data_IF_856297871370
#
_entry.id   IF_856297871370
#
_cell.length_a   1.000
_cell.length_b   1.000
_cell.length_c   1.000
_cell.angle_alpha   90.00
_cell.angle_beta   90.00
_cell.angle_gamma   90.00
#
_symmetry.space_group_name_H-M   'P 1'
#
loop_
_entity.id
_entity.type
_entity.pdbx_description
1 polymer ?
#
# COMPACT_ATOMS: atom_id res chain seq x y z
N UNK A 1 -6.00 6.86 17.77
CA UNK A 1 -7.85 6.50 17.07
C UNK A 1 -8.30 5.56 16.06
N UNK A 2 -9.49 4.59 16.46
CA UNK A 2 -9.72 3.50 15.27
C UNK A 2 -10.95 3.80 15.19
N UNK A 3 -11.95 3.91 14.40
CA UNK A 3 -13.45 3.53 14.66
C UNK A 3 -14.07 2.16 14.86
N UNK A 4 -13.18 1.49 13.99
CA UNK A 4 -13.52 0.22 14.16
C UNK A 4 -13.12 -0.91 15.46
N UNK A 5 -13.35 -1.85 15.63
CA UNK A 5 -13.38 -2.71 17.06
C UNK A 5 -12.03 -3.05 17.28
N UNK A 6 -10.93 -2.84 16.24
CA UNK A 6 -9.10 -3.28 15.92
C UNK A 6 -8.85 -2.47 14.93
N UNK A 7 -7.45 -2.41 14.46
CA UNK A 7 -6.84 -2.05 13.53
C UNK A 7 -7.43 -2.98 12.42
N UNK A 8 -6.82 -2.68 11.16
CA UNK A 8 -6.56 -3.35 9.71
C UNK A 8 -8.03 -3.85 9.21
N UNK A 9 -9.01 -3.36 9.61
CA UNK A 9 -10.63 -3.22 9.12
C UNK A 9 -10.81 -3.30 7.65
N UNK A 10 -9.87 -2.22 7.26
CA UNK A 10 -10.10 -2.10 5.60
C UNK A 10 -8.98 -2.41 5.12
N UNK A 11 -8.52 -1.72 4.03
CA UNK A 11 -7.43 -2.38 3.35
C UNK A 11 -6.32 -3.51 3.75
N UNK A 12 -6.06 -2.90 4.55
CA UNK A 12 -5.34 -4.09 5.32
C UNK A 12 -5.87 -5.08 6.10
N UNK A 13 -7.30 -5.37 5.81
CA UNK A 13 -8.35 -6.62 6.54
C UNK A 13 -7.70 -7.98 5.61
N UNK A 14 -7.04 -7.78 4.66
CA UNK A 14 -7.27 -8.85 3.25
C UNK A 14 -6.37 -9.89 4.11
N UNK A 15 -6.66 -11.69 4.19
CA UNK A 15 -6.15 -12.89 4.63
C UNK A 15 -4.77 -13.00 4.34
N UNK A 16 -4.15 -12.47 3.01
CA UNK A 16 -2.89 -12.27 2.76
C UNK A 16 -2.83 -11.02 1.53
N UNK A 17 -1.75 -10.42 1.97
CA UNK A 17 -1.08 -9.04 0.66
C UNK A 17 0.34 -9.02 0.38
N UNK A 18 0.45 -9.21 -0.99
CA UNK A 18 1.67 -9.80 -1.72
C UNK A 18 2.37 -9.04 -1.27
N UNK A 19 4.07 -9.23 -0.70
CA UNK A 19 4.82 -8.75 -0.76
C UNK A 19 5.63 -8.75 -2.14
N UNK A 20 5.51 -7.39 -2.69
CA UNK A 20 6.15 -7.45 -4.36
C UNK A 20 6.62 -5.90 -4.62
N UNK A 21 7.53 -6.21 -5.28
CA UNK A 21 8.32 -5.24 -5.45
C UNK A 21 8.01 -4.77 -7.09
N UNK A 22 7.45 -4.11 -6.83
CA UNK A 22 7.27 -3.03 -8.43
C UNK A 22 8.10 -1.95 -8.67
N UNK A 23 9.12 -2.13 -9.29
CA UNK A 23 10.51 -1.58 -9.33
C UNK A 23 10.20 -1.02 -11.04
N UNK A 24 11.22 0.11 -11.34
CA UNK A 24 11.63 0.64 -12.27
C UNK A 24 13.21 0.56 -12.19
N UNK A 25 13.66 -0.23 -13.91
CA UNK A 25 15.29 0.16 -13.77
C UNK A 25 15.93 1.06 -13.98
N UNK A 26 15.43 2.76 -13.75
CA UNK A 26 15.97 3.87 -13.39
C UNK A 26 15.58 4.48 -12.20
N UNK A 27 15.97 3.70 -11.51
CA UNK A 27 16.12 4.19 -9.73
C UNK A 27 14.99 5.66 -9.63
N UNK A 28 13.81 5.60 -9.65
CA UNK A 28 13.17 6.61 -9.15
C UNK A 28 13.32 6.76 -7.78
N UNK A 29 12.66 8.06 -6.98
CA UNK A 29 11.94 7.96 -5.86
C UNK A 29 11.67 7.10 -5.40
N UNK A 30 10.39 6.21 -6.33
CA UNK A 30 9.61 5.02 -5.77
C UNK A 30 10.09 3.60 -5.83
N UNK A 31 11.15 3.93 -6.83
CA UNK A 31 11.90 2.47 -6.74
C UNK A 31 12.69 2.24 -5.18
N UNK A 32 13.25 3.51 -5.14
CA UNK A 32 14.28 3.85 -3.83
C UNK A 32 13.44 3.50 -2.76
N UNK A 33 12.47 3.63 -2.25
CA UNK A 33 11.37 3.48 -1.39
C UNK A 33 10.96 2.29 -1.19
N UNK A 34 10.83 1.81 -2.44
CA UNK A 34 10.37 0.77 -2.09
C UNK A 34 11.35 -0.46 -1.63
N UNK A 35 12.37 -0.38 -2.41
CA UNK A 35 13.81 -1.09 -2.09
C UNK A 35 13.75 -1.39 -0.63
N UNK A 36 13.90 0.11 -0.07
CA UNK A 36 14.15 0.54 1.27
C UNK A 36 13.13 -0.44 2.20
N UNK A 37 11.81 0.16 2.00
CA UNK A 37 10.45 -0.17 2.58
C UNK A 37 10.58 -1.90 2.69
N UNK A 38 10.94 -2.40 1.62
CA UNK A 38 11.07 -3.72 1.10
C UNK A 38 11.83 -4.99 2.43
N UNK A 39 13.25 -3.94 2.27
CA UNK A 39 14.23 -4.29 3.51
C UNK A 39 13.96 -4.33 5.17
N UNK A 40 13.02 -2.80 5.18
CA UNK A 40 12.73 -2.23 6.13
C UNK A 40 11.22 -3.56 6.84
N UNK A 41 10.35 -4.00 6.48
CA UNK A 41 9.55 -4.86 6.38
C UNK A 41 9.70 -5.94 6.68
N UNK A 42 10.61 -6.61 5.99
CA UNK A 42 11.01 -7.78 6.06
C UNK A 42 11.84 -8.12 7.36
N UNK A 43 12.26 -7.28 8.00
CA UNK A 43 13.11 -6.75 9.44
C UNK A 43 12.01 -7.00 10.68
N UNK A 44 10.73 -6.63 10.25
CA UNK A 44 9.37 -6.67 10.91
C UNK A 44 8.92 -7.73 10.97
N UNK A 45 8.79 -8.52 10.05
CA UNK A 45 8.30 -9.69 9.61
C UNK A 45 9.12 -11.08 10.62
N UNK A 46 10.34 -10.76 10.92
CA UNK A 46 11.04 -11.87 11.37
C UNK A 46 10.44 -11.95 12.82
N UNK A 47 9.59 -11.01 13.30
CA UNK A 47 8.81 -10.75 14.81
C UNK A 47 7.43 -11.21 14.96
N UNK A 48 7.14 -12.06 13.54
CA UNK A 48 5.58 -12.54 13.08
C UNK A 48 6.18 -14.05 13.13
N UNK A 49 4.79 -14.89 13.19
CA UNK A 49 5.33 -16.38 12.56
C UNK A 49 5.56 -16.50 11.45
N UNK A 50 6.16 -17.27 10.54
CA UNK A 50 6.37 -17.87 9.33
C UNK A 50 5.33 -19.12 8.89
N UNK A 51 4.69 -18.77 7.95
CA UNK A 51 3.70 -20.10 7.55
C UNK A 51 2.35 -19.69 8.01
N UNK A 52 2.02 -18.71 9.05
CA UNK A 52 1.03 -18.53 9.53
C UNK A 52 0.64 -16.77 9.04
N UNK A 53 1.48 -16.13 9.39
CA UNK A 53 1.29 -14.38 9.48
C UNK A 53 2.36 -14.39 7.83
N UNK A 54 3.06 -14.59 7.81
CA UNK A 54 3.20 -14.39 6.91
C UNK A 54 4.68 -15.44 5.98
N UNK A 55 4.97 -15.60 5.20
CA UNK A 55 5.57 -16.65 4.19
C UNK A 55 6.35 -16.02 3.11
N UNK A 56 8.09 -16.18 2.91
CA UNK A 56 8.68 -15.78 2.19
C UNK A 56 9.20 -16.47 1.22
N UNK A 57 7.96 -17.03 0.25
CA UNK A 57 7.74 -18.10 -0.77
C UNK A 57 8.15 -17.71 -1.30
N UNK A 58 8.75 -16.62 -2.13
CA UNK A 58 8.85 -16.12 -3.08
C UNK A 58 7.57 -15.08 -3.98
N UNK A 59 7.89 -14.13 -5.23
CA UNK A 59 6.80 -14.27 -5.90
C UNK A 59 7.61 -14.35 -7.18
N UNK A 60 6.42 -15.11 -8.31
CA UNK A 60 6.83 -14.66 -9.56
C UNK A 60 5.73 -14.15 -10.51
N UNK A 61 5.84 -13.04 -10.87
CA UNK A 61 5.97 -12.32 -11.50
C UNK A 61 5.62 -12.67 -13.15
N UNK A 62 4.23 -12.88 -13.39
CA UNK A 62 4.43 -13.87 -15.13
C UNK A 62 4.75 -13.15 -16.43
N UNK A 63 5.56 -13.50 -17.33
CA UNK A 63 5.17 -12.47 -18.75
C UNK A 63 4.25 -12.69 -19.53
N UNK A 64 3.07 -11.88 -19.48
CA UNK A 64 2.02 -11.86 -20.17
C UNK A 64 2.01 -11.09 -21.10
N UNK A 65 2.86 -10.19 -21.86
CA UNK A 65 2.85 -9.73 -23.31
C UNK A 65 4.52 -9.53 -23.76
N UNK A 66 4.82 -8.63 -24.72
CA UNK A 66 5.58 -8.42 -25.03
C UNK A 66 6.59 -7.19 -24.58
N UNK A 67 5.40 -5.79 -23.73
CA UNK A 67 6.42 -4.75 -23.16
C UNK A 67 6.41 -5.17 -21.54
N UNK A 68 5.99 -6.67 -21.04
CA UNK A 68 6.13 -6.50 -20.07
C UNK A 68 7.84 -7.69 -19.60
N UNK A 69 7.45 -8.19 -20.60
CA UNK A 69 8.84 -9.13 -21.47
C UNK A 69 10.31 -8.12 -21.41
N UNK A 70 9.60 -7.06 -22.17
CA UNK A 70 11.01 -6.15 -22.25
C UNK A 70 11.56 -5.03 -20.96
N UNK A 71 10.22 -5.31 -20.28
CA UNK A 71 10.25 -4.30 -18.78
C UNK A 71 10.93 -5.29 -17.59
N UNK A 72 11.12 -6.51 -17.94
CA UNK A 72 11.94 -7.68 -16.86
C UNK A 72 12.97 -7.75 -17.41
N UNK A 73 13.03 -8.16 -18.55
CA UNK A 73 14.89 -7.90 -18.96
C UNK A 73 15.43 -6.48 -18.48
N UNK A 74 15.20 -5.63 -18.48
CA UNK A 74 15.57 -4.19 -18.26
C UNK A 74 15.92 -4.25 -16.55
N UNK A 75 14.73 -5.22 -15.97
CA UNK A 75 14.75 -5.52 -14.58
C UNK A 75 16.08 -6.20 -13.49
N UNK A 76 16.08 -7.79 -14.79
CA UNK A 76 16.87 -8.54 -14.55
C UNK A 76 18.39 -7.82 -14.64
N UNK A 77 18.38 -6.99 -15.39
CA UNK A 77 20.09 -5.96 -16.05
C UNK A 77 20.23 -5.28 -14.67
N UNK A 78 19.34 -4.62 -14.22
CA UNK A 78 19.42 -3.57 -13.70
C UNK A 78 19.64 -3.65 -12.02
N UNK A 79 19.58 -5.07 -11.66
CA UNK A 79 19.02 -5.44 -10.48
C UNK A 79 19.62 -6.56 -9.96
N UNK A 80 20.42 -6.85 -8.81
CA UNK A 80 21.52 -8.23 -8.47
C UNK A 80 20.60 -9.70 -8.66
N UNK A 81 20.97 -10.90 -8.97
CA UNK A 81 20.01 -11.91 -9.33
C UNK A 81 19.60 -12.43 -7.61
N UNK A 82 20.29 -12.06 -6.41
CA UNK A 82 19.74 -12.14 -5.64
C UNK A 82 18.26 -11.50 -4.90
N UNK A 83 18.02 -10.12 -5.17
CA UNK A 83 17.29 -9.55 -5.50
C UNK A 83 15.66 -10.13 -6.42
N UNK A 84 16.32 -10.15 -7.90
CA UNK A 84 15.30 -10.37 -8.94
C UNK A 84 15.83 -11.10 -9.88
N UNK A 85 15.42 -12.37 -10.88
CA UNK A 85 16.12 -12.94 -11.53
C UNK A 85 15.31 -13.57 -12.30
N UNK A 86 15.43 -13.63 -13.95
CA UNK A 86 14.73 -14.20 -15.27
C UNK A 86 14.29 -15.63 -14.77
N UNK A 87 13.08 -16.42 -15.11
CA UNK A 87 13.03 -17.75 -15.15
C UNK A 87 12.75 -18.11 -16.19
N UNK A 88 12.69 -18.37 -17.26
CA UNK A 88 12.13 -19.55 -18.37
C UNK A 88 11.01 -20.23 -17.53
N UNK A 89 10.28 -20.91 -18.53
CA UNK A 89 8.89 -21.29 -17.76
C UNK A 89 8.88 -22.86 -17.62
N UNK A 90 10.11 -23.57 -17.66
CA UNK A 90 10.34 -24.77 -17.18
C UNK A 90 10.90 -24.71 -15.51
N UNK A 91 11.48 -23.94 -15.25
CA UNK A 91 12.05 -23.13 -14.19
C UNK A 91 10.82 -22.21 -13.46
N UNK A 92 10.00 -21.38 -13.69
CA UNK A 92 8.93 -21.34 -13.17
C UNK A 92 7.89 -21.95 -12.68
N UNK A 93 7.57 -23.10 -13.50
CA UNK A 93 6.78 -24.38 -13.12
C UNK A 93 7.75 -25.31 -12.05
N UNK A 94 8.80 -25.72 -12.27
CA UNK A 94 9.56 -26.00 -10.99
C UNK A 94 9.65 -25.38 -9.53
N UNK A 95 9.34 -23.80 -9.82
CA UNK A 95 9.65 -22.95 -8.44
C UNK A 95 7.94 -23.01 -7.56
N UNK A 96 7.06 -22.85 -8.68
CA UNK A 96 5.74 -22.77 -8.61
C UNK A 96 5.07 -23.65 -8.16
N UNK A 97 4.90 -25.12 -8.44
CA UNK A 97 4.82 -26.30 -8.52
C UNK A 97 3.73 -26.42 -9.11
N UNK A 98 3.10 -25.44 -10.49
CA UNK A 98 2.09 -25.57 -11.28
C UNK A 98 2.30 -25.28 -12.44
N UNK A 99 1.90 -25.73 -13.41
CA UNK A 99 1.66 -25.33 -14.91
C UNK A 99 1.57 -24.26 -15.21
N UNK A 100 2.35 -23.37 -15.85
CA UNK A 100 1.95 -21.94 -16.19
C UNK A 100 2.69 -21.91 -17.95
N UNK A 101 2.13 -20.76 -18.24
CA UNK A 101 2.12 -20.13 -19.73
C UNK A 101 3.19 -19.81 -20.33
N UNK A 102 3.64 -19.35 -19.06
CA UNK A 102 5.05 -18.73 -19.30
C UNK A 102 6.25 -18.52 -18.02
N UNK A 103 7.18 -18.61 -18.45
CA UNK A 103 8.29 -17.81 -17.62
C UNK A 103 7.87 -16.49 -16.96
N UNK A 104 9.18 -15.94 -16.22
CA UNK A 104 8.70 -14.38 -15.34
C UNK A 104 9.85 -13.81 -14.46
N UNK A 105 9.60 -13.10 -14.30
CA UNK A 105 10.80 -12.46 -13.47
C UNK A 105 10.47 -12.76 -11.58
N UNK A 106 11.42 -13.47 -11.24
CA UNK A 106 11.41 -14.18 -10.02
C UNK A 106 11.55 -12.95 -8.55
N UNK A 107 11.48 -12.92 -7.64
CA UNK A 107 11.66 -12.17 -6.61
C UNK A 107 11.99 -13.27 -5.03
N UNK A 108 13.38 -13.55 -5.20
CA UNK A 108 13.13 -15.06 -4.04
C UNK A 108 12.75 -14.67 -2.34
N UNK A 109 13.24 -13.25 -2.36
CA UNK A 109 12.90 -12.65 -1.20
C UNK A 109 11.67 -12.58 -1.07
N UNK A 110 10.46 -12.03 -1.57
CA UNK A 110 8.98 -11.80 -1.93
C UNK A 110 8.43 -13.01 -1.29
N UNK A 111 7.08 -12.95 -1.15
CA UNK A 111 6.12 -13.79 -0.76
C UNK A 111 4.93 -12.94 -0.52
N UNK A 112 3.99 -13.06 1.14
CA UNK A 112 3.01 -13.02 0.93
C UNK A 112 2.81 -12.50 3.06
N UNK A 113 2.12 -11.77 3.17
CA UNK A 113 1.83 -11.48 4.83
C UNK A 113 0.18 -11.10 4.73
N UNK A 114 0.12 -11.54 6.05
CA UNK A 114 -1.83 -11.32 6.72
C UNK A 114 -1.49 -10.07 7.82
N UNK A 115 -1.54 -9.25 6.66
CA UNK A 115 -1.59 -7.64 7.01
C UNK A 115 -2.24 -6.87 8.77
N UNK A 116 -3.08 -8.11 9.32
CA UNK A 116 -3.70 -7.94 10.31
C UNK A 116 -2.97 -8.01 11.52
N UNK A 117 -2.21 -9.05 11.25
CA UNK A 117 -0.85 -9.68 12.29
C UNK A 117 0.09 -8.38 12.52
N UNK A 118 0.31 -7.91 11.07
CA UNK A 118 1.62 -6.74 10.72
C UNK A 118 1.10 -5.61 11.70
N UNK A 119 0.04 -5.06 11.72
CA UNK A 119 -0.53 -4.27 12.25
C UNK A 119 -1.11 -4.37 13.68
N UNK A 120 -1.49 -5.54 14.46
CA UNK A 120 -1.59 -5.90 15.70
C UNK A 120 -0.12 -5.81 16.39
N UNK A 121 0.51 -6.30 15.76
CA UNK A 121 2.13 -6.45 16.15
C UNK A 121 3.14 -4.95 16.18
N UNK A 122 2.62 -4.10 15.77
CA UNK A 122 3.22 -3.05 15.42
C UNK A 122 1.84 -1.87 16.73
N UNK A 123 0.75 -2.13 16.77
CA UNK A 123 -0.32 -1.36 17.67
C UNK A 123 0.21 -2.10 18.94
N UNK A 124 0.66 -2.97 19.18
CA UNK A 124 0.95 -3.71 20.44
C UNK A 124 2.19 -3.46 21.17
N UNK A 125 2.20 -1.94 21.66
CA UNK A 125 3.09 -1.55 22.55
C UNK A 125 3.10 -0.95 23.91
N UNK A 126 3.40 -0.87 25.80
CA UNK A 126 3.07 -0.73 26.61
C UNK A 126 2.56 0.96 26.41
N UNK A 127 3.70 1.73 25.43
CA UNK A 127 3.25 3.52 25.06
C UNK A 127 2.41 3.30 24.27
N UNK A 128 1.58 2.25 23.24
CA UNK A 128 0.67 2.83 22.87
C UNK A 128 -0.70 2.60 23.46
N UNK A 129 -1.70 3.67 23.70
CA UNK A 129 -2.93 2.95 23.99
C UNK A 129 -4.21 3.13 22.62
N UNK A 130 -4.41 2.26 22.17
CA UNK A 130 -5.50 1.91 21.26
C UNK A 130 -6.91 2.21 21.97
N UNK A 131 -7.41 3.57 21.43
CA UNK A 131 -8.96 3.67 21.40
C UNK A 131 -9.63 3.15 20.27
N UNK A 132 -10.30 2.22 20.28
CA UNK A 132 -11.20 1.68 19.26
C UNK A 132 -12.80 2.48 19.43
N UNK A 133 -13.31 1.59 18.20
CA UNK A 133 -14.99 2.23 18.33
C UNK A 133 -14.68 4.46 18.45
N UNK A 134 -13.87 4.71 18.11
CA UNK A 134 -14.22 5.98 17.77
C UNK A 134 -13.32 6.27 16.71
N UNK A 135 -14.91 7.23 15.95
CA UNK A 135 -14.64 8.26 14.99
C UNK A 135 -14.01 9.50 15.29
N UNK A 136 -13.12 10.16 15.07
CA UNK A 136 -12.84 11.46 14.96
C UNK A 136 -13.57 11.88 13.81
N UNK A 137 -14.09 13.04 13.92
CA UNK A 137 -15.01 13.74 12.56
C UNK A 137 -14.40 14.90 12.38
N UNK A 138 -14.23 15.95 13.56
CA UNK A 138 -13.48 16.98 13.36
C UNK A 138 -12.05 17.26 14.51
N UNK A 139 -11.02 18.09 14.13
CA UNK A 139 -9.73 18.80 14.68
C UNK A 139 -10.07 19.63 14.88
N UNK A 140 -9.25 20.38 15.85
CA UNK A 140 -9.73 21.40 16.65
C UNK A 140 -8.15 22.09 17.27
N UNK A 141 -7.44 23.41 17.04
CA UNK A 141 -6.39 23.35 17.87
C UNK A 141 -6.67 24.36 19.05
N UNK A 142 -6.55 23.83 19.83
CA UNK A 142 -6.92 24.58 21.19
C UNK A 142 -5.74 24.74 22.21
N UNK A 143 -5.32 25.92 22.27
CA UNK A 143 -3.93 26.01 23.55
C UNK A 143 -2.84 25.19 23.11
N UNK A 144 -2.55 25.20 21.79
CA UNK A 144 -1.18 24.40 21.19
C UNK A 144 -1.62 22.84 21.34
N UNK A 145 -2.76 22.69 21.69
CA UNK A 145 -3.33 20.99 21.75
C UNK A 145 -4.66 20.74 20.36
N UNK A 146 -3.93 19.78 19.89
CA UNK A 146 -4.95 18.93 18.50
C UNK A 146 -6.02 18.33 19.40
N UNK A 147 -7.22 18.67 19.24
CA UNK A 147 -8.64 17.66 20.18
C UNK A 147 -9.14 17.07 18.27
N UNK A 148 -9.55 16.29 18.81
CA UNK A 148 -10.37 14.94 18.21
C UNK A 148 -11.93 14.73 18.87
N UNK A 149 -12.52 15.09 17.91
CA UNK A 149 -14.08 15.44 18.43
C UNK A 149 -14.65 14.18 17.28
N UNK A 150 -15.71 13.81 18.03
CA UNK A 150 -16.94 13.03 17.61
C UNK A 150 -17.96 14.08 17.87
N UNK A 151 -18.55 14.72 16.97
CA UNK A 151 -19.80 15.89 17.49
C UNK A 151 -19.13 16.31 18.10
N UNK A 152 -20.12 16.43 19.19
CA UNK A 152 -19.87 17.73 20.25
C UNK A 152 -19.30 16.97 21.68
N UNK A 153 -18.80 15.62 21.63
CA UNK A 153 -17.67 14.83 22.35
C UNK A 153 -15.88 14.95 22.06
N UNK A 154 -15.61 15.62 23.17
CA UNK A 154 -13.92 15.56 22.75
C UNK A 154 -13.55 13.95 22.85
N UNK A 155 -12.67 13.53 21.90
CA UNK A 155 -12.52 11.41 22.26
C UNK A 155 -11.11 12.08 22.87
N UNK A 156 -10.19 12.67 22.50
CA UNK A 156 -8.52 13.27 23.16
C UNK A 156 -8.15 14.11 22.39
N UNK A 157 -6.71 14.62 22.96
CA UNK A 157 -6.35 15.46 22.87
C UNK A 157 -4.74 15.21 22.82
N UNK A 158 -3.73 15.69 21.94
CA UNK A 158 -2.38 16.02 22.20
C UNK A 158 -1.57 16.89 21.65
N UNK A 159 -0.33 17.13 21.80
CA UNK A 159 0.06 18.25 21.49
C UNK A 159 0.40 18.20 19.52
N UNK A 160 0.22 16.58 19.56
CA UNK A 160 0.89 16.32 18.08
C UNK A 160 -0.30 15.64 17.33
N UNK A 161 -0.72 15.55 16.21
CA UNK A 161 -1.75 14.56 15.24
C UNK A 161 -1.05 14.07 14.04
N UNK A 162 -1.54 12.83 13.81
CA UNK A 162 -0.54 11.89 13.26
C UNK A 162 -2.07 11.52 11.84
N UNK A 163 -2.15 11.93 10.92
CA UNK A 163 -3.46 11.41 10.41
C UNK A 163 -2.79 10.67 9.17
N UNK A 164 -3.53 9.00 9.82
CA UNK A 164 -3.35 8.14 8.83
C UNK A 164 -4.62 6.80 8.67
N UNK A 165 -5.65 8.18 9.01
CA UNK A 165 -6.95 7.40 7.94
C UNK A 165 -6.97 7.38 6.16
N UNK A 166 -6.37 6.94 5.63
CA UNK A 166 -5.73 6.72 4.12
C UNK A 166 -6.64 7.73 3.32
N UNK A 167 -7.53 7.61 2.94
CA UNK A 167 -8.34 9.11 1.65
C UNK A 167 -9.67 9.52 2.85
N UNK A 168 -9.97 9.19 4.19
CA UNK A 168 -10.87 9.64 5.03
C UNK A 168 -10.69 10.66 5.85
N UNK A 169 -9.01 10.93 5.53
CA UNK A 169 -8.60 11.95 6.11
C UNK A 169 -8.83 13.46 5.41
N UNK A 170 -9.45 13.35 4.11
CA UNK A 170 -9.66 14.50 3.50
C UNK A 170 -11.56 15.13 4.10
N UNK A 171 -11.43 14.68 5.63
CA UNK A 171 -12.94 15.00 6.13
C UNK A 171 -12.43 16.07 6.98
N UNK A 172 -11.61 15.98 7.16
CA UNK A 172 -10.60 17.59 8.19
C UNK A 172 -10.16 17.95 7.10
N UNK A 173 -10.67 19.38 7.50
CA UNK A 173 -10.74 21.06 7.26
C UNK A 173 -9.02 21.21 6.52
N UNK A 174 -8.20 20.61 7.33
CA UNK A 174 -6.69 20.74 7.47
C UNK A 174 -6.05 20.20 6.18
N UNK A 175 -6.72 18.99 5.90
CA UNK A 175 -6.17 17.85 4.84
C UNK A 175 -7.43 17.98 3.75
N UNK A 176 -8.46 18.44 3.49
CA UNK A 176 -9.55 18.22 2.55
C UNK A 176 -8.70 18.46 1.54
N UNK A 177 -7.60 19.36 0.58
CA UNK A 177 -7.12 19.75 -0.40
C UNK A 177 -6.30 18.69 -0.84
N UNK A 178 -6.26 17.15 0.36
CA UNK A 178 -4.50 16.85 -0.23
C UNK A 178 -5.66 15.09 -1.48
N UNK A 179 -5.03 15.30 -3.04
CA UNK A 179 -5.03 14.60 -4.07
C UNK A 179 -5.06 12.75 -3.95
N UNK A 180 -6.06 12.82 -2.71
CA UNK A 180 -6.07 11.10 -2.32
C UNK A 180 -7.30 10.88 -3.05
N UNK A 181 -7.17 9.70 -3.60
CA UNK A 181 -8.03 9.07 -4.30
C UNK A 181 -8.62 7.57 -3.74
N UNK A 182 -9.54 7.25 -3.62
CA UNK A 182 -9.98 5.80 -3.41
C UNK A 182 -10.24 4.93 -4.50
N UNK A 183 -9.57 3.72 -4.62
CA UNK A 183 -10.00 2.82 -5.61
C UNK A 183 -10.58 1.41 -4.63
N UNK A 184 -11.42 1.31 -5.16
CA UNK A 184 -12.31 -0.08 -4.82
C UNK A 184 -11.42 -1.47 -5.16
N UNK A 185 -11.06 -2.11 -4.67
CA UNK A 185 -10.79 -3.59 -4.82
C UNK A 185 -11.37 -4.83 -4.60
N UNK A 186 -11.73 -5.64 -4.53
CA UNK A 186 -12.34 -7.09 -4.13
C UNK A 186 -11.29 -8.02 -4.28
N UNK A 187 -11.08 -8.88 -3.52
CA UNK A 187 -10.21 -10.38 -3.54
C UNK A 187 -11.63 -11.62 -3.53
N UNK A 188 -11.16 -12.57 -4.02
CA UNK A 188 -11.82 -14.01 -3.79
C UNK A 188 -10.96 -14.77 -3.01
N UNK A 189 -11.62 -15.81 -2.20
CA UNK A 189 -10.89 -16.83 -1.40
C UNK A 189 -11.48 -17.96 -2.11
N UNK A 190 -10.46 -19.26 -2.29
CA UNK A 190 -10.77 -20.47 -3.01
C UNK A 190 -10.45 -21.72 -1.83
N UNK A 191 -10.92 -22.44 -1.37
CA UNK A 191 -10.68 -23.57 -0.42
C UNK A 191 -9.60 -24.15 -1.15
N UNK A 192 -8.73 -24.82 -0.15
CA UNK A 192 -7.40 -25.41 -0.61
C UNK A 192 -8.22 -26.76 -0.80
N UNK A 193 -7.41 -27.36 -2.15
CA UNK A 193 -7.07 -28.89 -2.13
C UNK A 193 -5.96 -29.72 -2.02
N UNK A 194 -6.44 -30.97 -2.04
CA UNK A 194 -4.83 -31.98 -1.66
C UNK A 194 -3.73 -31.38 -3.15
N UNK A 195 -4.79 -31.03 -4.11
CA UNK A 195 -3.95 -30.79 -5.61
C UNK A 195 -3.43 -29.92 -5.63
N UNK A 196 -4.02 -28.51 -5.28
CA UNK A 196 -3.69 -27.16 -4.88
C UNK A 196 -2.60 -26.77 -3.56
N UNK A 197 -2.23 -27.73 -3.07
CA UNK A 197 -1.22 -27.55 -1.70
C UNK A 197 -0.13 -27.60 -2.56
N UNK A 198 0.02 -28.15 -3.66
CA UNK A 198 1.48 -27.45 -4.65
C UNK A 198 2.09 -26.24 -4.50
N UNK A 199 1.33 -25.34 -4.61
CA UNK A 199 1.37 -23.79 -4.80
C UNK A 199 2.58 -23.50 -4.04
N UNK A 200 3.36 -23.38 -4.38
CA UNK A 200 4.66 -23.21 -3.23
C UNK A 200 5.04 -21.76 -3.40
N UNK A 201 4.62 -20.69 -4.01
CA UNK A 201 5.44 -19.36 -4.38
C UNK A 201 3.76 -18.73 -4.80
N UNK A 202 4.00 -17.19 -4.64
CA UNK A 202 3.10 -15.99 -5.27
C UNK A 202 3.38 -16.03 -6.64
N UNK A 203 2.61 -16.43 -7.47
CA UNK A 203 2.07 -16.01 -8.65
C UNK A 203 1.36 -14.75 -9.01
N UNK A 204 1.61 -14.08 -9.53
CA UNK A 204 1.54 -12.58 -10.50
C UNK A 204 1.03 -12.76 -11.72
N UNK A 205 0.32 -11.82 -12.62
CA UNK A 205 0.30 -11.42 -13.70
C UNK A 205 -0.34 -10.19 -13.85
N UNK A 206 -1.70 -9.84 -13.94
CA UNK A 206 -2.60 -8.79 -13.84
C UNK A 206 -2.80 -8.51 -12.57
N UNK A 207 -3.85 -9.91 -12.18
CA UNK A 207 -3.37 -10.40 -10.78
C UNK A 207 -2.98 -11.36 -10.13
N UNK A 208 -3.31 -11.63 -8.98
CA UNK A 208 -2.15 -12.75 -8.12
C UNK A 208 -2.81 -13.75 -7.62
N UNK A 209 -2.22 -15.09 -6.92
CA UNK A 209 -2.70 -16.20 -6.11
C UNK A 209 -1.60 -16.27 -5.49
N UNK A 210 -2.04 -17.06 -4.28
CA UNK A 210 -0.79 -16.71 -3.33
C UNK A 210 -1.40 -18.33 -2.72
N UNK A 211 -0.08 -18.91 -2.16
CA UNK A 211 -0.33 -20.24 -1.51
C UNK A 211 -1.16 -20.42 -0.36
N UNK A 212 -1.75 -21.54 -0.23
CA UNK A 212 -3.13 -21.46 1.19
C UNK A 212 -2.33 -20.89 2.30
N UNK A 213 -3.18 -19.85 2.94
CA UNK A 213 -2.87 -20.21 4.14
C UNK A 213 -4.38 -20.41 5.00
N UNK A 214 -3.84 -20.83 5.88
CA UNK A 214 -5.16 -21.73 6.91
C UNK A 214 -6.40 -22.29 5.96
N UNK A 215 -5.87 -23.24 4.67
CA UNK A 215 -7.11 -23.74 4.41
C UNK A 215 -7.57 -23.06 3.21
N UNK A 216 -7.14 -22.17 3.04
CA UNK A 216 -7.74 -20.81 1.89
C UNK A 216 -6.27 -20.75 0.84
N UNK A 217 -6.78 -20.37 -0.29
CA UNK A 217 -5.94 -19.48 -1.69
C UNK A 217 -6.68 -17.78 -1.11
N UNK A 218 -5.76 -16.79 -1.69
CA UNK A 218 -5.85 -15.73 -2.02
C UNK A 218 -5.92 -15.80 -3.09
N UNK A 219 -6.74 -14.89 -3.99
CA UNK A 219 -6.41 -14.11 -5.56
C UNK A 219 -7.26 -13.14 -5.34
N UNK A 220 -7.01 -12.40 -6.43
CA UNK A 220 -7.16 -10.76 -7.07
C UNK A 220 -6.28 -10.03 -7.30
N UNK A 221 -6.64 -8.84 -7.54
CA UNK A 221 -7.76 -8.29 -7.22
C UNK A 221 -8.38 -7.21 -8.11
N UNK A 222 -9.55 -6.94 -8.14
CA UNK A 222 -10.70 -6.25 -9.03
C UNK A 222 -10.00 -4.68 -8.47
N UNK A 223 -9.96 -3.80 -9.59
CA UNK A 223 -9.70 -2.31 -9.46
C UNK A 223 -10.86 -1.43 -10.23
N UNK A 224 -11.94 -0.64 -9.23
CA UNK A 224 -12.91 -0.02 -9.81
C UNK A 224 -12.91 1.25 -9.29
N UNK A 225 -12.55 2.43 -9.72
CA UNK A 225 -12.39 3.81 -9.70
C UNK A 225 -13.43 4.31 -8.70
N UNK A 226 -15.25 3.93 -9.26
CA UNK A 226 -16.46 4.77 -9.53
C UNK A 226 -16.90 4.29 -8.36
N UNK A 227 -16.92 2.61 -8.54
CA UNK A 227 -17.71 2.37 -6.96
C UNK A 227 -17.21 2.66 -5.73
N UNK A 228 -18.42 3.27 -5.35
CA UNK A 228 -18.35 3.25 -3.08
C UNK A 228 -18.76 2.10 -2.51
N UNK A 229 -19.63 0.84 -2.74
CA UNK A 229 -20.16 0.17 -2.28
C UNK A 229 -19.06 -1.09 -1.94
N UNK A 230 -18.76 -1.12 -0.69
CA UNK A 230 -17.73 -2.61 -0.04
C UNK A 230 -18.33 -3.85 -0.07
N UNK A 231 -19.66 -3.86 -0.25
CA UNK A 231 -19.94 -5.11 -0.15
C UNK A 231 -19.32 -5.70 -1.73
N UNK A 232 -19.29 -7.30 -1.17
CA UNK A 232 -18.78 -8.23 -2.48
C UNK A 232 -19.55 -8.53 -3.41
N UNK A 233 -19.31 -8.93 -4.29
CA UNK A 233 -20.07 -8.56 -5.89
C UNK A 233 -19.55 -9.60 -6.96
N UNK A 234 -20.84 -10.67 -7.59
CA UNK A 234 -20.46 -11.54 -8.21
C UNK A 234 -19.27 -11.28 -9.34
N UNK A 235 -19.70 -9.99 -10.12
CA UNK A 235 -19.40 -9.63 -11.41
C UNK A 235 -17.34 -9.72 -10.55
N UNK A 236 -16.80 -9.34 -9.67
CA UNK A 236 -15.69 -9.61 -9.59
C UNK A 236 -15.29 -10.51 -9.20
N UNK A 237 -15.85 -11.27 -8.56
CA UNK A 237 -15.35 -12.79 -8.04
C UNK A 237 -15.14 -13.62 -9.47
N UNK A 238 -15.96 -13.34 -10.66
CA UNK A 238 -15.67 -14.00 -12.14
C UNK A 238 -14.75 -13.42 -12.60
N UNK A 239 -14.48 -11.31 -12.22
CA UNK A 239 -13.08 -10.93 -12.55
C UNK A 239 -12.23 -11.90 -12.54
N UNK A 240 -11.64 -11.81 -10.62
CA UNK A 240 -10.74 -12.85 -10.30
C UNK A 240 -10.64 -14.18 -10.71
N UNK A 241 -11.16 -14.87 -10.77
CA UNK A 241 -11.30 -16.17 -12.05
C UNK A 241 -10.95 -16.31 -12.81
N UNK A 242 -11.21 -15.30 -13.59
CA UNK A 242 -10.77 -15.19 -14.89
C UNK A 242 -9.32 -15.20 -15.21
N UNK A 243 -8.52 -14.09 -14.41
CA UNK A 243 -7.23 -13.87 -14.13
C UNK A 243 -6.57 -15.09 -13.56
N UNK A 244 -7.39 -15.43 -12.33
CA UNK A 244 -6.68 -17.10 -12.09
C UNK A 244 -6.28 -17.81 -13.34
N UNK A 245 -7.36 -17.94 -14.16
CA UNK A 245 -7.18 -18.95 -15.61
C UNK A 245 -6.27 -18.59 -16.25
N UNK A 246 -6.22 -17.01 -16.46
CA UNK A 246 -4.88 -16.50 -17.57
C UNK A 246 -3.15 -16.57 -16.68
N UNK A 247 -3.69 -16.76 -15.11
CA UNK A 247 -2.68 -17.37 -14.35
C UNK A 247 -1.68 -18.45 -14.49
N UNK A 248 -2.69 -19.43 -14.73
CA UNK A 248 -2.91 -21.09 -14.77
C UNK A 248 -4.11 -21.97 -14.50
N UNK A 249 -4.54 -22.47 -16.16
CA UNK A 249 -5.06 -23.21 -16.36
C UNK A 249 -5.13 -24.61 -15.32
N UNK A 250 -3.83 -24.99 -15.21
CA UNK A 250 -3.76 -26.02 -14.39
C UNK A 250 -4.18 -25.91 -13.01
N UNK A 251 -4.13 -24.50 -12.28
CA UNK A 251 -4.43 -24.59 -11.15
C UNK A 251 -6.04 -24.36 -10.86
N UNK A 252 -6.57 -23.42 -11.62
CA UNK A 252 -7.84 -23.81 -12.20
C UNK A 252 -8.61 -25.21 -11.50
N UNK A 253 -8.12 -26.18 -12.38
CA UNK A 253 -8.29 -27.51 -12.87
C UNK A 253 -8.38 -28.00 -11.02
N UNK A 254 -7.04 -27.71 -10.56
CA UNK A 254 -6.60 -28.31 -9.11
C UNK A 254 -7.26 -27.80 -7.99
N UNK A 255 -7.67 -26.59 -8.64
CA UNK A 255 -8.86 -25.89 -7.27
C UNK A 255 -10.18 -26.33 -7.20
N UNK A 256 -10.51 -26.92 -8.93
CA UNK A 256 -11.92 -27.47 -9.12
C UNK A 256 -12.62 -26.18 -9.06
N UNK A 257 -12.27 -25.23 -9.43
CA UNK A 257 -12.77 -23.88 -9.50
C UNK A 257 -14.37 -23.70 -10.53
N UNK A 258 -14.20 -23.97 -11.41
CA UNK A 258 -15.35 -24.23 -12.19
C UNK A 258 -16.61 -24.86 -11.51
N UNK A 259 -16.02 -25.74 -10.60
CA UNK A 259 -17.24 -26.89 -9.78
C UNK A 259 -17.85 -25.79 -8.74
N UNK A 260 -17.11 -24.74 -8.07
CA UNK A 260 -17.73 -23.72 -7.06
C UNK A 260 -19.04 -22.75 -7.79
N UNK A 261 -20.16 -22.84 -6.55
CA UNK A 261 -20.89 -21.64 -7.63
C UNK A 261 -20.84 -20.17 -7.13
N UNK A 262 -20.36 -19.72 -8.34
CA UNK A 262 -19.71 -18.30 -7.86
C UNK A 262 -20.80 -17.23 -6.49
N UNK A 263 -22.14 -17.83 -6.61
CA UNK A 263 -22.58 -17.28 -5.66
C UNK A 263 -21.93 -17.82 -4.20
N UNK A 264 -21.38 -18.61 -4.16
CA UNK A 264 -20.93 -18.80 -2.75
C UNK A 264 -19.34 -18.92 -2.38
N UNK A 265 -18.69 -18.20 -3.79
CA UNK A 265 -17.74 -17.44 -3.03
C UNK A 265 -17.66 -16.29 -2.54
N UNK A 266 -16.38 -16.85 -1.33
CA UNK A 266 -15.97 -15.82 -0.39
C UNK A 266 -15.38 -14.97 -0.73
N UNK A 267 -15.93 -13.74 -0.78
CA UNK A 267 -14.67 -12.40 -0.39
C UNK A 267 -14.65 -11.47 0.17
N UNK A 268 -13.46 -10.14 -0.22
CA UNK A 268 -13.72 -8.99 0.71
C UNK A 268 -13.43 -7.99 -0.32
N UNK A 269 -14.15 -6.95 -0.17
CA UNK A 269 -13.63 -5.97 -0.88
C UNK A 269 -13.25 -4.20 0.13
N UNK A 270 -12.39 -3.49 0.20
CA UNK A 270 -11.89 -2.45 0.41
C UNK A 270 -11.57 -1.39 -0.83
N UNK A 271 -11.23 -0.27 -0.03
CA UNK A 271 -10.65 0.55 -0.80
C UNK A 271 -9.23 1.00 -0.47
N UNK A 272 -8.36 1.16 -1.75
CA UNK A 272 -6.92 1.41 -1.76
C UNK A 272 -7.22 3.15 -1.70
N UNK A 273 -5.81 3.20 -1.12
CA UNK A 273 -5.99 4.87 -1.22
C UNK A 273 -4.63 5.95 -1.83
N UNK A 274 -4.58 6.29 -3.12
CA UNK A 274 -3.11 6.39 -3.56
C UNK A 274 -3.35 7.91 -3.78
N UNK A 275 -2.21 8.22 -3.99
CA UNK A 275 -1.91 9.82 -5.03
C UNK A 275 -1.81 10.06 -6.08
N UNK A 276 -1.94 10.89 -7.05
CA UNK A 276 -1.52 11.13 -8.47
C UNK A 276 -0.11 10.49 -9.15
N UNK A 277 0.62 10.39 -8.29
CA UNK A 277 2.44 10.16 -8.89
C UNK A 277 2.00 8.81 -7.85
N UNK A 278 1.56 8.09 -7.27
CA UNK A 278 1.91 7.11 -6.77
C UNK A 278 3.21 6.48 -6.08
N UNK A 279 3.04 8.21 -4.99
CA UNK A 279 4.15 8.17 -4.16
C UNK A 279 3.34 8.31 -2.86
N UNK A 280 3.52 7.82 -1.51
CA UNK A 280 3.05 7.99 -0.50
C UNK A 280 3.13 9.38 0.03
N UNK A 281 1.62 10.27 0.51
CA UNK A 281 2.01 11.71 1.56
C UNK A 281 2.43 11.19 2.84
N UNK A 282 3.55 12.15 2.96
CA UNK A 282 3.88 11.71 4.65
C UNK A 282 4.98 12.63 4.83
N UNK A 283 4.65 13.11 6.11
CA UNK A 283 5.21 14.30 6.81
C UNK A 283 4.38 15.67 7.20
N UNK A 284 5.44 16.40 7.91
CA UNK A 284 4.26 17.97 8.41
C UNK A 284 3.41 18.44 6.82
N UNK A 285 2.15 19.18 7.76
CA UNK A 285 1.28 19.53 6.72
C UNK A 285 1.67 21.39 6.96
N UNK A 286 1.32 21.98 5.94
CA UNK A 286 1.10 23.20 6.17
C UNK A 286 -0.29 23.91 6.20
N UNK A 287 -0.60 25.17 6.52
CA UNK A 287 -1.49 25.89 6.17
C UNK A 287 -1.63 26.18 4.82
N UNK A 288 -2.76 25.65 4.20
CA UNK A 288 -2.78 25.60 3.08
C UNK A 288 -2.78 27.01 1.88
N UNK A 289 -3.68 28.05 2.47
CA UNK A 289 -3.87 29.32 2.06
C UNK A 289 -3.35 30.04 2.27
N UNK A 290 -2.68 29.92 3.83
CA UNK A 290 -1.03 30.48 4.36
C UNK A 290 0.00 29.95 3.09
N UNK A 291 0.71 28.66 2.99
CA UNK A 291 1.55 28.21 1.59
C UNK A 291 1.44 29.01 0.55
N UNK A 292 0.25 29.08 -0.19
CA UNK A 292 -0.29 29.62 -1.72
C UNK A 292 0.01 31.26 -1.80
N UNK A 293 -0.17 31.16 -0.51
CA UNK A 293 0.05 33.05 -0.57
C UNK A 293 1.50 33.56 -0.32
N UNK A 294 2.22 32.52 0.31
CA UNK A 294 3.81 33.22 0.90
C UNK A 294 4.50 32.98 -0.11
N UNK A 295 4.45 31.39 -1.32
CA UNK A 295 5.21 30.88 -2.54
C UNK A 295 4.77 31.47 -3.40
N UNK A 296 3.52 32.47 -3.40
CA UNK A 296 3.00 32.64 -4.91
C UNK A 296 3.96 33.42 -6.00
N UNK A 297 5.03 33.49 -5.87
CA UNK A 297 6.17 34.35 -6.67
C UNK A 297 6.70 33.01 -7.60
N UNK A 298 6.70 32.10 -7.16
CA UNK A 298 6.53 30.71 -7.76
C UNK A 298 5.87 30.30 -8.89
N UNK A 299 4.38 30.89 -9.00
CA UNK A 299 3.76 31.21 -9.78
C UNK A 299 4.05 31.77 -11.17
N UNK A 300 4.82 32.91 -11.05
CA UNK A 300 5.53 33.57 -11.80
C UNK A 300 6.87 33.20 -12.65
N UNK A 301 7.63 32.75 -11.26
CA UNK A 301 9.27 32.48 -11.92
C UNK A 301 9.53 31.16 -10.63
N UNK A 302 9.23 30.09 -11.37
CA UNK A 302 9.76 29.01 -10.43
C UNK A 302 11.10 29.00 -9.83
N UNK A 303 11.91 30.03 -10.25
CA UNK A 303 13.38 30.03 -10.13
C UNK A 303 13.27 30.97 -8.95
N UNK A 304 12.48 31.79 -8.71
CA UNK A 304 12.26 32.99 -7.59
C UNK A 304 11.63 32.24 -6.40
N UNK A 305 12.67 31.53 -5.19
CA UNK A 305 12.41 30.89 -4.20
C UNK A 305 12.07 32.21 -3.32
N UNK A 306 11.00 32.31 -2.20
CA UNK A 306 10.39 33.33 -1.20
C UNK A 306 11.60 32.86 -0.35
N UNK A 307 12.46 33.80 0.78
CA UNK A 307 12.80 33.80 1.81
C UNK A 307 12.52 33.72 3.05
N UNK A 308 11.12 32.57 2.64
CA UNK A 308 10.47 33.25 3.81
C UNK A 308 9.72 31.57 4.47
N UNK A 309 9.38 31.53 6.36
CA UNK A 309 9.37 30.35 6.59
C UNK A 309 7.95 29.89 6.20
N UNK A 310 7.82 28.01 6.06
CA UNK A 310 7.02 27.43 5.36
C UNK A 310 5.98 27.90 6.58
N UNK A 311 4.55 28.21 6.45
CA UNK A 311 3.75 28.09 7.29
C UNK A 311 2.93 26.84 7.73
N UNK A 312 3.67 26.45 8.94
CA UNK A 312 3.24 24.61 8.63
C UNK A 312 2.03 24.87 10.35
N UNK A 313 1.09 23.61 9.96
CA UNK A 313 0.33 23.56 11.02
C UNK A 313 1.41 22.56 12.14
N UNK A 314 1.44 23.70 13.33
CA UNK A 314 2.41 22.90 13.78
C UNK A 314 1.75 21.55 14.90
N UNK A 315 2.59 20.74 15.02
CA UNK A 315 2.72 19.65 15.51
C UNK A 315 1.45 18.42 14.18
N UNK A 316 1.17 18.85 13.08
CA UNK A 316 0.08 18.13 12.14
C UNK A 316 0.54 17.87 11.30
N UNK A 317 0.94 16.46 11.07
CA UNK A 317 1.31 15.29 10.26
C UNK A 317 0.27 14.42 9.27
N UNK A 318 0.87 14.01 7.98
CA UNK A 318 0.30 12.84 7.69
C UNK A 318 1.19 11.77 7.13
N UNK A 319 0.61 10.66 7.13
CA UNK A 319 0.88 9.15 6.73
C UNK A 319 -0.51 8.53 5.70
N UNK A 320 0.10 8.66 4.50
CA UNK A 320 -1.34 8.53 3.67
C UNK A 320 -0.91 8.10 2.35
N UNK A 321 -1.89 7.58 1.29
CA UNK A 321 -1.73 7.41 -0.38
C UNK A 321 -0.65 6.65 -0.38
N UNK A 322 -0.76 5.22 0.44
CA UNK A 322 0.31 4.26 0.07
C UNK A 322 -0.16 3.39 -1.00
N UNK A 323 -1.39 3.21 -1.34
CA UNK A 323 -1.69 2.26 -2.70
C UNK A 323 -2.10 1.01 -2.76
N UNK A 324 -1.52 0.10 -3.15
CA UNK A 324 -1.26 -1.26 -3.09
C UNK A 324 0.16 -1.52 -2.41
N UNK A 325 1.13 -0.81 -1.99
CA UNK A 325 1.94 -1.02 -1.74
C UNK A 325 2.08 -0.70 -0.08
N UNK A 326 0.98 -0.30 0.82
CA UNK A 326 1.20 -0.47 1.96
C UNK A 326 1.82 -1.18 2.88
N UNK A 327 2.08 -2.85 2.43
CA UNK A 327 2.90 -3.28 3.48
C UNK A 327 4.57 -3.45 3.49
N UNK A 328 4.47 -2.53 2.43
CA UNK A 328 6.33 -2.46 1.94
C UNK A 328 6.49 -0.21 2.16
N UNK A 329 5.66 0.30 2.18
CA UNK A 329 5.60 1.62 2.20
C UNK A 329 5.76 2.11 3.66
N UNK A 330 4.32 1.90 4.06
CA UNK A 330 3.53 2.52 5.21
C UNK A 330 4.68 2.41 6.48
N UNK A 331 5.27 0.85 7.00
CA UNK A 331 6.39 1.24 8.23
C UNK A 331 7.40 1.70 8.00
N UNK A 332 7.53 1.68 6.87
CA UNK A 332 9.44 2.55 6.37
C UNK A 332 8.66 4.00 6.58
N UNK A 333 7.53 4.84 6.12
CA UNK A 333 6.99 6.02 5.70
C UNK A 333 6.84 6.40 7.55
N UNK A 334 6.57 5.47 8.38
CA UNK A 334 6.14 5.51 9.74
C UNK A 334 7.26 6.08 10.68
N UNK A 335 8.56 5.42 10.26
CA UNK A 335 9.94 5.49 10.45
C UNK A 335 10.74 7.10 10.19
N UNK A 336 10.10 7.28 8.85
CA UNK A 336 10.34 8.74 8.32
C UNK A 336 9.94 9.90 8.89
N UNK A 337 8.20 9.70 9.38
CA UNK A 337 7.46 10.73 10.19
C UNK A 337 8.20 10.52 11.57
N UNK A 338 8.74 9.77 12.09
CA UNK A 338 9.60 9.50 13.37
C UNK A 338 10.55 10.49 13.62
N UNK A 339 11.28 10.16 12.50
CA UNK A 339 12.26 11.18 12.39
C UNK A 339 12.15 12.45 12.06
N UNK A 340 11.27 12.55 11.26
CA UNK A 340 11.01 14.41 11.22
C UNK A 340 10.66 14.97 12.89
N UNK A 341 9.43 14.00 13.70
CA UNK A 341 9.47 14.31 14.67
C UNK A 341 10.32 14.62 15.84
N UNK A 342 11.67 13.47 16.03
CA UNK A 342 12.28 13.67 17.15
C UNK A 342 13.21 14.77 16.37
N UNK A 343 13.21 15.25 15.21
CA UNK A 343 14.49 15.83 14.47
C UNK A 343 16.13 14.43 14.58
N UNK A 344 15.32 13.50 13.92
CA UNK A 344 16.45 12.52 13.56
C UNK A 344 17.03 12.27 12.44
N UNK A 345 18.23 11.94 11.88
CA UNK A 345 18.74 11.57 10.81
C UNK A 345 17.56 10.58 10.03
N UNK A 346 17.03 10.87 8.77
CA UNK A 346 16.49 10.57 7.85
C UNK A 346 16.64 8.92 7.64
N UNK A 347 15.68 8.47 7.59
CA UNK A 347 16.18 6.50 6.95
C UNK A 347 15.76 6.60 5.60
N UNK A 348 15.55 7.85 4.84
CA UNK A 348 15.95 7.29 3.42
C UNK A 348 17.09 8.76 2.74
N UNK A 349 17.00 8.64 1.70
CA UNK A 349 17.60 9.85 0.73
C UNK A 349 16.75 11.59 0.91
N UNK A 350 17.50 12.38 0.96
CA UNK A 350 16.50 13.41 1.18
C UNK A 350 15.48 14.01 0.10
N UNK A 351 16.08 13.44 -0.30
CA UNK A 351 15.16 13.31 -2.52
C UNK A 351 14.11 12.57 -2.13
N UNK A 352 14.58 11.29 -1.50
CA UNK A 352 13.09 10.44 -1.23
C UNK A 352 11.82 10.79 -0.31
N UNK A 353 12.71 11.53 0.25
CA UNK A 353 11.89 11.88 1.40
C UNK A 353 10.75 13.30 0.77
N UNK A 354 11.78 14.15 0.34
CA UNK A 354 10.88 14.77 -0.24
C UNK A 354 9.86 14.76 -1.44
N UNK A 355 10.70 13.80 -2.17
CA UNK A 355 9.49 13.25 -3.25
C UNK A 355 8.40 12.49 -2.49
N UNK A 356 7.85 12.37 -1.36
CA UNK A 356 6.79 11.87 -0.35
C UNK A 356 5.91 13.52 0.44
N UNK A 357 6.66 14.38 0.63
CA UNK A 357 6.52 15.34 1.24
C UNK A 357 5.12 15.76 0.88
N UNK A 358 3.86 16.43 1.56
CA UNK A 358 2.67 16.97 1.40
C UNK A 358 2.40 17.66 0.71
N UNK A 359 3.19 18.92 0.69
CA UNK A 359 3.20 20.03 0.24
C UNK A 359 3.79 20.55 -1.55
N UNK A 360 4.64 18.69 -1.94
CA UNK A 360 4.72 19.03 -3.31
C UNK A 360 4.01 19.22 -4.21
N UNK A 361 2.46 18.67 -3.78
CA UNK A 361 1.37 18.91 -4.88
C UNK A 361 0.98 19.93 -4.94
N UNK A 362 0.88 21.65 -3.64
CA UNK A 362 0.61 22.50 -3.60
C UNK A 362 2.06 23.35 -4.50
N UNK A 363 3.20 22.80 -4.19
CA UNK A 363 4.56 23.56 -4.90
C UNK A 363 4.26 23.21 -6.57
N UNK A 364 3.83 22.05 -7.17
CA UNK A 364 3.56 21.61 -7.88
C UNK A 364 2.37 22.92 -8.84
N UNK A 365 1.14 22.53 -8.15
CA UNK A 365 0.48 23.54 -8.37
C UNK A 365 0.87 24.98 -9.02
N UNK A 366 1.37 25.56 -8.22
CA UNK A 366 1.96 26.98 -8.20
C UNK A 366 2.95 27.05 -9.03
N UNK A 367 3.63 26.45 -9.00
CA UNK A 367 4.79 26.24 -10.18
C UNK A 367 3.76 26.25 -12.17
N UNK A 368 3.00 25.24 -11.71
CA UNK A 368 2.39 25.35 -13.28
C UNK A 368 0.87 26.07 -14.08
N UNK A 369 0.74 27.10 -12.67
CA UNK A 369 -0.31 28.26 -12.68
C UNK A 369 -1.86 27.41 -12.37
N UNK A 370 -1.99 26.30 -11.73
CA UNK A 370 -3.13 25.53 -11.85
C UNK A 370 -4.20 26.48 -10.58
N UNK A 371 -3.61 26.92 -10.12
CA UNK A 371 -4.18 28.12 -9.13
C UNK A 371 -5.43 29.31 -9.58
N UNK A 372 -6.07 29.35 -11.06
CA UNK A 372 -7.00 30.00 -11.29
C UNK A 372 -8.29 29.65 -10.67
#
# INVERSE_FOLDING_TARGET
LERHAAPAQEASGNPQGVLYLKLSAHGTALSQLILSGFGHTRRLLERLQRGVDWDGCGVLQLTFDDKEAKRQAQLAEAFPESLLHLLDQSAAEARSGIRLASGGLFYPEGGWVHPPALCDRQATHPNIRLIAHHEALELRQVGGQWQAWDNERLIDSAPVVVLAGAADIKQFAQSADLPLKRIRGQITRLPETAASTTLSTVVCAEGYVAPARLGEHTLGASFDFNSVDLTPNLADHLGNLQMLEEISHDLVERLKAADLPPEQLQGRAAFRCTSPDYLPIVGPLADREAFMKAFAALGKDARQVPDVACPWLDGFYVNSGHGSRGLITAPLCAELLAAWLDNEPLPLPRSVAEACHPNRFALRGLIRGEHK
#
